data_IF_750712671860
#
_entry.id   IF_750712671860
#
_cell.length_a   1.000
_cell.length_b   1.000
_cell.length_c   1.000
_cell.angle_alpha   90.00
_cell.angle_beta   90.00
_cell.angle_gamma   90.00
#
_symmetry.space_group_name_H-M   'P 1'
#
loop_
_entity.id
_entity.type
_entity.pdbx_description
1 polymer ?
#
# COMPACT_ATOMS: atom_id res chain seq x y z
N UNK A 1 9.93 30.33 10.79
CA UNK A 1 10.47 30.97 10.40
C UNK A 1 10.56 31.28 8.89
N UNK A 2 10.81 30.59 8.09
CA UNK A 2 10.02 31.11 7.03
C UNK A 2 9.23 31.65 6.61
N UNK A 3 7.62 31.60 7.35
CA UNK A 3 6.69 31.79 7.08
C UNK A 3 7.07 33.58 7.85
N UNK A 4 7.56 33.86 8.86
CA UNK A 4 7.37 34.95 9.59
C UNK A 4 8.47 35.95 9.05
N UNK A 5 9.85 35.08 8.22
CA UNK A 5 10.50 36.34 7.21
C UNK A 5 9.56 36.35 6.10
N UNK A 6 8.81 35.73 5.18
CA UNK A 6 8.02 35.90 4.06
C UNK A 6 7.27 37.33 4.47
N UNK A 7 6.32 36.74 5.28
CA UNK A 7 5.41 38.02 6.15
C UNK A 7 6.30 39.40 6.35
N UNK A 8 7.48 39.40 6.49
CA UNK A 8 8.02 40.45 7.14
C UNK A 8 8.62 41.80 6.06
N UNK A 9 8.98 40.61 4.88
CA UNK A 9 9.83 41.06 3.77
C UNK A 9 8.85 42.39 2.97
N UNK A 10 7.58 42.55 2.90
CA UNK A 10 7.05 43.67 2.53
C UNK A 10 7.34 45.45 3.53
N UNK A 11 6.74 44.56 4.86
CA UNK A 11 7.62 45.85 5.87
C UNK A 11 9.12 45.97 6.04
N UNK A 12 9.62 44.94 5.36
CA UNK A 12 10.96 45.41 5.70
C UNK A 12 11.61 46.24 4.65
N UNK A 13 10.99 46.17 2.94
CA UNK A 13 10.98 46.47 1.83
C UNK A 13 10.90 48.26 1.65
N UNK A 14 9.65 48.05 2.54
CA UNK A 14 8.92 49.71 2.74
C UNK A 14 10.27 50.69 3.96
N UNK A 15 10.31 49.95 4.80
CA UNK A 15 11.52 50.86 5.90
C UNK A 15 12.42 51.11 4.99
N UNK A 16 13.19 50.00 4.43
CA UNK A 16 14.52 50.20 3.85
C UNK A 16 14.15 50.65 2.46
N UNK A 17 13.34 51.60 1.92
CA UNK A 17 12.90 51.76 0.52
C UNK A 17 14.03 52.58 0.01
N UNK A 18 15.56 53.40 0.32
CA UNK A 18 16.13 53.92 -0.13
C UNK A 18 17.88 53.39 -0.77
N UNK A 19 18.53 53.71 -1.39
CA UNK A 19 19.54 53.11 -2.07
C UNK A 19 20.43 52.51 -0.98
N UNK A 20 20.53 53.05 0.20
CA UNK A 20 21.28 52.90 1.25
C UNK A 20 20.81 51.37 2.05
N UNK A 21 19.29 50.91 2.06
CA UNK A 21 18.62 50.32 2.36
C UNK A 21 18.56 48.90 1.29
N UNK A 22 19.32 48.78 -0.03
CA UNK A 22 19.09 47.78 -0.96
C UNK A 22 19.79 46.49 -0.18
N UNK A 23 20.93 46.79 0.55
CA UNK A 23 22.04 45.52 1.04
C UNK A 23 21.23 45.09 1.91
N UNK A 24 20.03 45.68 3.07
CA UNK A 24 18.86 44.77 4.32
C UNK A 24 18.07 44.41 3.20
N UNK A 25 18.01 45.12 2.19
CA UNK A 25 16.39 44.16 1.36
C UNK A 25 16.71 42.86 1.01
N UNK A 26 18.08 42.87 0.10
CA UNK A 26 18.90 41.63 -0.99
C UNK A 26 19.09 40.40 0.08
N UNK A 27 19.66 41.00 1.47
CA UNK A 27 20.10 39.87 2.43
C UNK A 27 18.77 39.19 3.08
N UNK A 28 17.54 39.90 3.20
CA UNK A 28 16.22 39.08 3.40
C UNK A 28 16.17 37.86 2.11
N UNK A 29 16.17 38.65 1.46
CA UNK A 29 15.59 38.05 0.22
C UNK A 29 16.46 36.57 0.36
N UNK A 30 17.79 36.91 0.38
CA UNK A 30 18.78 35.58 0.03
C UNK A 30 18.22 34.86 1.57
N UNK A 31 18.28 35.06 2.37
CA UNK A 31 17.98 34.49 3.78
C UNK A 31 17.01 33.45 3.45
N UNK A 32 15.43 34.50 3.21
CA UNK A 32 14.01 33.90 2.83
C UNK A 32 14.72 32.45 1.98
N UNK A 33 15.24 32.78 0.77
CA UNK A 33 15.45 32.05 -0.31
C UNK A 33 16.13 30.76 0.05
N UNK A 34 17.54 30.85 0.71
CA UNK A 34 18.22 29.86 1.51
C UNK A 34 17.36 28.80 3.00
N UNK A 35 16.42 29.36 3.51
CA UNK A 35 15.23 28.91 4.08
C UNK A 35 14.42 27.76 3.18
N UNK A 36 13.77 28.09 2.38
CA UNK A 36 12.87 27.51 1.35
C UNK A 36 14.21 26.27 0.98
N UNK A 37 15.11 26.93 0.42
CA UNK A 37 16.22 25.51 0.05
C UNK A 37 16.55 24.33 1.25
N UNK A 38 16.90 25.05 2.58
CA UNK A 38 16.92 23.83 3.30
C UNK A 38 15.73 23.12 3.94
N UNK A 39 14.35 24.03 3.76
CA UNK A 39 13.44 22.91 3.54
C UNK A 39 13.47 21.55 2.49
N UNK A 40 13.41 22.31 0.74
CA UNK A 40 13.55 21.41 0.31
C UNK A 40 14.58 20.30 0.32
N UNK A 41 15.49 21.00 0.87
CA UNK A 41 16.66 19.61 1.29
C UNK A 41 16.33 18.91 2.17
N UNK A 42 15.80 18.88 2.97
CA UNK A 42 15.21 17.94 4.28
C UNK A 42 14.14 17.21 3.97
N UNK A 43 13.37 17.91 2.72
CA UNK A 43 12.42 16.84 2.29
C UNK A 43 13.00 15.74 1.63
N UNK A 44 13.81 16.20 0.85
CA UNK A 44 14.74 15.37 0.04
C UNK A 44 15.59 14.53 0.84
N UNK A 45 16.06 14.54 2.24
CA UNK A 45 16.71 13.78 3.23
C UNK A 45 15.91 12.59 3.67
N UNK A 46 14.91 13.45 3.90
CA UNK A 46 13.66 12.28 4.29
C UNK A 46 13.23 11.37 3.50
N UNK A 47 12.87 11.76 2.30
CA UNK A 47 12.52 10.76 1.26
C UNK A 47 13.47 9.76 1.28
N UNK A 48 14.80 10.09 1.28
CA UNK A 48 16.10 9.46 0.75
C UNK A 48 15.81 8.41 2.34
N UNK A 49 15.72 9.10 3.74
CA UNK A 49 15.89 7.75 4.77
C UNK A 49 14.43 7.24 4.84
N UNK A 50 13.18 7.33 4.05
CA UNK A 50 12.52 6.64 4.33
C UNK A 50 12.59 5.31 2.71
N UNK A 51 13.55 5.71 1.84
CA UNK A 51 13.78 4.45 1.28
C UNK A 51 14.93 3.60 1.48
N UNK A 52 15.77 4.33 2.33
CA UNK A 52 17.04 3.40 2.72
C UNK A 52 16.40 2.90 4.18
N UNK A 53 15.30 2.61 4.49
CA UNK A 53 14.94 2.25 5.63
C UNK A 53 14.89 0.70 5.02
N UNK A 54 16.31 0.13 6.28
CA UNK A 54 15.97 -1.39 5.57
C UNK A 54 15.78 -2.08 6.77
N UNK A 55 15.46 -3.68 6.86
CA UNK A 55 15.20 -4.24 7.76
C UNK A 55 16.08 -5.74 7.79
N UNK A 56 16.45 -6.34 8.71
CA UNK A 56 17.03 -7.32 8.63
C UNK A 56 16.31 -8.43 9.15
N UNK A 57 14.93 -8.34 9.68
CA UNK A 57 14.47 -9.71 9.81
C UNK A 57 12.17 -8.76 9.69
N UNK A 58 11.81 -9.51 9.48
CA UNK A 58 10.14 -9.51 9.21
C UNK A 58 9.57 -8.66 10.57
N UNK A 59 8.45 -7.90 9.65
CA UNK A 59 8.06 -7.53 10.66
C UNK A 59 7.04 -8.47 11.46
N UNK A 60 6.74 -8.48 13.13
CA UNK A 60 6.27 -9.56 13.64
C UNK A 60 5.05 -9.53 12.95
N UNK A 61 4.03 -10.75 12.75
CA UNK A 61 3.03 -10.98 12.63
C UNK A 61 2.39 -10.45 11.49
N UNK A 62 2.74 -9.45 10.46
CA UNK A 62 2.26 -8.53 9.24
C UNK A 62 1.72 -7.97 9.43
N UNK A 63 1.33 -6.88 11.01
CA UNK A 63 0.81 -6.00 11.03
C UNK A 63 1.01 -5.15 10.24
N UNK A 64 0.76 -3.28 10.16
CA UNK A 64 1.00 -2.47 9.79
C UNK A 64 2.56 -1.84 10.89
N UNK A 65 3.58 -1.52 9.93
CA UNK A 65 4.87 -1.33 10.08
C UNK A 65 4.68 0.09 10.74
N UNK A 66 5.88 0.01 11.67
CA UNK A 66 5.98 1.68 12.17
C UNK A 66 6.30 2.24 11.41
N UNK A 67 6.85 2.31 10.58
CA UNK A 67 7.49 3.12 9.58
C UNK A 67 6.09 3.96 8.52
N UNK A 68 5.72 3.13 8.28
CA UNK A 68 3.94 3.21 7.40
C UNK A 68 3.20 4.39 8.70
N UNK A 69 3.56 4.30 9.99
CA UNK A 69 2.94 4.83 10.70
C UNK A 69 3.01 6.24 10.90
N UNK A 70 5.02 6.23 10.95
CA UNK A 70 5.59 7.43 10.96
C UNK A 70 5.32 8.34 9.89
N UNK A 71 5.50 7.86 8.82
CA UNK A 71 5.25 9.09 7.63
C UNK A 71 4.19 9.58 7.36
N UNK A 72 2.83 8.78 7.31
CA UNK A 72 1.60 9.00 7.24
C UNK A 72 1.60 9.95 8.17
N UNK A 73 1.56 9.70 9.75
CA UNK A 73 1.33 11.15 10.39
C UNK A 73 2.33 12.07 10.05
N UNK A 74 3.79 12.03 10.01
CA UNK A 74 4.29 12.93 9.16
C UNK A 74 3.64 13.75 8.31
N UNK A 75 3.63 13.13 7.13
CA UNK A 75 2.48 13.82 6.18
C UNK A 75 1.43 14.53 6.58
N UNK A 76 0.62 14.11 7.65
CA UNK A 76 -0.45 14.44 8.51
C UNK A 76 0.16 16.23 8.73
N UNK A 77 0.94 15.61 9.67
CA UNK A 77 1.45 17.35 10.40
C UNK A 77 1.63 18.09 9.10
N UNK A 78 2.23 17.51 8.31
CA UNK A 78 2.86 18.90 7.20
C UNK A 78 1.81 19.95 6.73
N UNK A 79 0.53 18.92 6.99
CA UNK A 79 -0.68 19.88 5.97
C UNK A 79 -0.91 21.70 7.25
N UNK A 80 -0.68 21.06 8.24
CA UNK A 80 -0.78 22.41 8.91
C UNK A 80 -0.18 23.59 8.14
N UNK A 81 1.23 23.68 7.63
CA UNK A 81 1.59 24.49 6.73
C UNK A 81 1.34 24.44 4.90
N UNK A 82 0.61 23.28 4.98
CA UNK A 82 -0.16 22.93 3.19
C UNK A 82 0.30 24.45 1.82
N UNK A 83 -0.15 25.87 2.44
CA UNK A 83 0.14 26.61 1.62
C UNK A 83 1.54 27.18 1.62
N UNK A 84 2.49 27.42 2.50
CA UNK A 84 3.85 27.57 2.94
C UNK A 84 4.54 26.34 2.01
N UNK A 85 4.51 25.20 2.28
CA UNK A 85 4.81 24.51 1.27
C UNK A 85 4.79 24.25 0.11
N UNK A 86 3.25 24.87 -0.54
CA UNK A 86 2.91 24.51 -2.08
C UNK A 86 3.78 26.39 -2.40
N UNK A 87 3.96 27.54 -1.91
CA UNK A 87 4.83 27.98 -2.10
C UNK A 87 6.85 27.90 -2.01
N UNK A 88 6.97 26.94 -1.20
CA UNK A 88 8.45 26.42 -1.11
C UNK A 88 8.94 25.65 -2.24
N UNK A 89 7.86 24.37 -2.03
CA UNK A 89 8.07 23.68 -3.03
C UNK A 89 8.29 23.49 -4.08
N UNK A 90 7.85 25.35 -4.81
CA UNK A 90 7.63 25.42 -6.49
C UNK A 90 9.33 25.19 -6.55
N UNK A 91 9.19 24.49 -8.03
CA UNK A 91 9.87 24.25 -8.66
C UNK A 91 10.17 25.85 -9.39
N UNK A 92 11.52 26.66 -8.93
CA UNK A 92 11.16 27.66 -10.39
C UNK A 92 12.12 26.89 -10.96
N UNK A 93 10.94 27.36 -12.48
CA UNK A 93 11.29 27.03 -13.76
C UNK A 93 12.84 28.20 -13.83
N UNK A 94 13.95 27.09 -13.81
CA UNK A 94 15.22 27.84 -13.94
C UNK A 94 15.05 27.96 -16.06
N UNK A 95 14.84 28.98 -16.12
CA UNK A 95 14.86 29.23 -17.40
C UNK A 95 16.62 29.20 -17.88
N UNK A 96 16.78 27.70 -17.82
CA UNK A 96 18.31 27.62 -18.38
C UNK A 96 18.63 26.12 -18.74
N UNK A 97 17.94 25.74 -20.06
CA UNK A 97 18.00 24.23 -20.63
C UNK A 97 18.39 24.99 -21.93
N UNK A 98 19.17 24.48 -22.68
CA UNK A 98 19.25 24.99 -23.95
C UNK A 98 18.95 23.60 -24.80
N UNK A 99 18.22 24.28 -25.44
CA UNK A 99 17.53 23.16 -26.92
C UNK A 99 18.86 21.86 -27.45
N UNK A 100 18.42 20.91 -27.39
CA UNK A 100 19.41 20.02 -28.62
C UNK A 100 17.89 19.11 -29.16
N UNK A 101 17.64 19.09 -30.44
CA UNK A 101 17.22 18.48 -31.25
C UNK A 101 16.46 17.37 -31.23
N UNK A 102 15.28 17.23 -32.11
CA UNK A 102 14.35 15.75 -31.66
C UNK A 102 15.02 15.53 -33.38
N UNK A 103 14.90 14.19 -33.51
CA UNK A 103 14.80 13.34 -35.14
C UNK A 103 14.60 11.68 -34.57
N UNK A 104 13.48 11.47 -35.04
CA UNK A 104 13.13 10.31 -35.48
C UNK A 104 12.20 9.33 -34.03
N UNK A 105 11.04 9.69 -34.94
CA UNK A 105 10.04 8.08 -34.54
C UNK A 105 9.50 6.65 -34.49
N UNK A 106 8.59 6.43 -34.40
CA UNK A 106 7.25 6.79 -33.73
C UNK A 106 6.20 5.52 -33.09
N UNK A 107 5.26 5.48 -32.88
CA UNK A 107 4.08 4.74 -32.49
C UNK A 107 4.00 4.10 -31.51
N UNK A 108 3.07 4.26 -30.41
CA UNK A 108 1.71 4.01 -30.07
C UNK A 108 1.14 5.14 -29.23
N UNK A 109 -0.07 5.52 -29.86
CA UNK A 109 -0.82 6.55 -29.28
C UNK A 109 -1.88 5.30 -28.54
N UNK A 110 -2.08 5.98 -27.42
CA UNK A 110 -3.77 6.29 -26.71
C UNK A 110 -3.99 6.28 -25.25
N UNK A 111 -3.53 7.50 -24.85
CA UNK A 111 -4.06 7.34 -23.42
C UNK A 111 -4.33 9.20 -22.82
N UNK A 112 -6.00 9.28 -23.57
CA UNK A 112 -6.45 10.32 -22.92
C UNK A 112 -5.71 11.35 -21.76
N UNK A 113 -4.78 12.49 -22.66
CA UNK A 113 -4.39 13.41 -21.60
C UNK A 113 -5.70 14.51 -21.08
N UNK A 114 -6.42 13.80 -20.43
CA UNK A 114 -7.51 14.93 -19.55
C UNK A 114 -6.39 15.56 -18.42
N UNK A 115 -6.97 17.03 -18.70
CA UNK A 115 -6.09 18.22 -17.94
C UNK A 115 -6.62 17.58 -16.47
N UNK A 116 -5.11 16.98 -16.12
CA UNK A 116 -5.06 16.78 -14.42
C UNK A 116 -4.82 18.10 -13.97
N UNK A 117 -5.93 19.01 -12.70
CA UNK A 117 -5.92 20.10 -12.38
C UNK A 117 -4.62 20.15 -11.76
N UNK A 118 -3.38 21.21 -11.74
CA UNK A 118 -2.73 21.85 -11.76
C UNK A 118 -2.32 21.14 -10.01
N UNK A 119 -1.39 20.12 -10.46
CA UNK A 119 -1.53 19.39 -9.08
C UNK A 119 -0.65 20.39 -8.10
N UNK A 120 -1.05 20.71 -6.84
CA UNK A 120 0.35 21.51 -6.20
C UNK A 120 2.05 20.72 -5.48
N UNK A 121 2.94 21.30 -5.79
CA UNK A 121 3.44 21.07 -5.65
C UNK A 121 3.84 20.74 -4.57
N UNK A 122 3.56 20.28 -3.46
CA UNK A 122 2.92 19.89 -1.90
C UNK A 122 2.28 18.42 -2.43
N UNK A 123 1.62 18.49 -3.38
CA UNK A 123 0.86 17.12 -3.14
C UNK A 123 1.46 15.70 -4.13
N UNK A 124 2.17 16.99 -5.13
CA UNK A 124 3.28 15.64 -5.90
C UNK A 124 4.47 15.53 -4.84
N UNK A 125 4.99 15.88 -3.98
CA UNK A 125 6.25 15.54 -2.20
C UNK A 125 5.42 14.20 -2.18
N UNK A 126 3.87 14.90 -1.60
CA UNK A 126 3.42 13.68 -0.77
C UNK A 126 3.12 12.18 -1.58
N UNK A 127 2.76 12.35 -2.57
CA UNK A 127 2.68 11.23 -3.58
C UNK A 127 4.06 10.80 -3.67
N UNK A 128 4.92 11.62 -3.88
CA UNK A 128 6.43 10.54 -4.32
C UNK A 128 6.71 9.99 -3.14
N UNK A 129 7.08 10.39 -1.74
CA UNK A 129 6.91 10.09 -0.45
C UNK A 129 6.61 8.86 0.22
N UNK A 130 4.75 9.17 -0.47
CA UNK A 130 4.06 7.63 -0.29
C UNK A 130 4.52 6.46 -1.24
N UNK A 131 4.90 6.93 -2.02
CA UNK A 131 5.32 5.96 -3.53
C UNK A 131 6.80 5.38 -2.86
N UNK A 132 7.57 5.83 -2.42
CA UNK A 132 8.90 5.53 -1.48
C UNK A 132 8.65 4.70 -0.65
N UNK A 133 7.93 4.59 0.60
CA UNK A 133 7.40 3.94 1.07
C UNK A 133 6.59 3.00 0.84
N UNK A 134 5.76 2.87 -0.19
CA UNK A 134 5.10 1.22 -0.68
C UNK A 134 6.39 0.52 -0.95
N UNK A 135 7.38 1.13 -2.13
CA UNK A 135 8.88 0.47 -2.92
C UNK A 135 9.48 -0.05 -1.46
N UNK A 136 9.54 0.71 0.38
CA UNK A 136 10.60 0.14 1.06
C UNK A 136 9.20 -0.73 1.60
N UNK A 137 8.05 -1.09 1.58
CA UNK A 137 7.35 -1.56 2.54
C UNK A 137 7.25 -3.03 1.20
N UNK A 138 7.20 -3.22 0.21
CA UNK A 138 7.31 -4.29 -0.55
C UNK A 138 8.76 -4.98 -0.64
N UNK A 139 9.88 -4.31 -0.33
CA UNK A 139 11.02 -4.72 -0.06
C UNK A 139 10.78 -5.73 1.22
N UNK A 140 10.40 -4.79 2.68
CA UNK A 140 10.41 -5.29 3.74
C UNK A 140 9.39 -6.77 3.53
N UNK A 141 8.18 -6.77 2.85
CA UNK A 141 7.60 -7.87 2.82
C UNK A 141 8.31 -9.22 2.03
N UNK A 142 9.45 -8.78 1.46
CA UNK A 142 9.86 -10.22 0.72
C UNK A 142 10.92 -10.93 1.69
N UNK A 143 10.91 -10.68 2.86
CA UNK A 143 11.76 -10.74 4.27
C UNK A 143 10.68 -12.13 4.66
N UNK A 144 9.50 -12.26 4.34
CA UNK A 144 8.68 -13.52 4.95
C UNK A 144 8.87 -14.56 4.34
N UNK A 145 8.80 -15.46 4.15
CA UNK A 145 9.16 -17.10 4.30
C UNK A 145 7.79 -17.24 3.29
N UNK A 146 6.50 -17.28 3.76
CA UNK A 146 5.51 -17.30 3.48
C UNK A 146 4.79 -16.05 2.87
N UNK A 147 4.58 -16.43 1.78
CA UNK A 147 3.59 -15.70 0.22
C UNK A 147 2.80 -15.55 0.88
N UNK A 148 1.73 -16.18 1.57
CA UNK A 148 0.25 -15.52 1.62
C UNK A 148 0.76 -13.57 3.18
N UNK A 149 1.60 -14.35 3.88
CA UNK A 149 2.14 -13.44 4.89
C UNK A 149 2.78 -11.96 4.54
N UNK A 150 3.29 -11.74 3.00
CA UNK A 150 3.70 -10.93 2.95
C UNK A 150 2.67 -10.35 1.92
N UNK A 151 1.60 -10.88 1.07
CA UNK A 151 0.04 -9.89 0.70
C UNK A 151 -0.51 -9.49 2.04
N UNK A 152 -0.51 -10.23 2.52
CA UNK A 152 -0.86 -9.83 4.22
C UNK A 152 -0.73 -8.29 5.02
N UNK A 153 0.61 -8.82 4.98
CA UNK A 153 1.53 -7.33 5.41
C UNK A 153 1.26 -6.28 4.46
N UNK A 154 1.34 -6.29 3.36
CA UNK A 154 1.17 -5.29 2.31
C UNK A 154 -0.35 -4.47 2.30
N UNK A 155 -1.39 -5.87 2.06
CA UNK A 155 -2.77 -5.14 2.48
C UNK A 155 -3.12 -4.59 3.33
N UNK A 156 -2.17 -4.97 5.04
CA UNK A 156 -2.11 -3.98 6.13
C UNK A 156 -2.18 -2.68 5.78
N UNK A 157 -1.28 -2.56 5.64
CA UNK A 157 -0.04 -1.17 5.39
C UNK A 157 -0.95 -0.39 4.58
N UNK A 158 -1.14 -0.82 3.12
CA UNK A 158 -2.20 0.03 2.23
C UNK A 158 -3.40 0.04 2.55
N UNK A 159 -4.09 -0.60 3.65
CA UNK A 159 -5.68 -0.57 3.74
C UNK A 159 -5.27 1.10 4.80
N UNK A 160 -4.21 0.87 5.83
CA UNK A 160 -3.95 1.67 6.61
C UNK A 160 -3.82 3.18 6.00
N UNK A 161 -2.98 2.91 4.92
CA UNK A 161 -2.25 4.69 4.37
C UNK A 161 -3.82 4.89 3.80
N UNK A 162 -4.82 4.41 3.01
CA UNK A 162 -6.07 4.88 2.34
C UNK A 162 -6.76 5.04 3.05
N UNK A 163 -7.36 4.62 4.67
CA UNK A 163 -7.88 4.97 5.63
C UNK A 163 -7.86 6.55 6.36
N UNK A 164 -6.19 6.35 6.21
CA UNK A 164 -5.82 7.95 6.94
C UNK A 164 -5.95 8.91 5.97
N UNK A 165 -5.61 8.44 4.34
CA UNK A 165 -5.70 9.69 4.00
C UNK A 165 -7.37 10.00 3.87
N UNK A 166 -7.91 9.27 3.50
CA UNK A 166 -9.77 9.39 3.35
C UNK A 166 -10.30 10.04 4.76
N UNK A 167 -9.70 9.62 6.00
CA UNK A 167 -10.16 10.38 7.08
C UNK A 167 -9.71 11.13 7.49
N UNK A 168 -8.68 12.23 6.55
CA UNK A 168 -8.05 13.80 6.70
C UNK A 168 -8.07 14.41 5.85
N UNK A 169 -7.51 15.68 6.05
CA UNK A 169 -7.81 16.75 4.98
C UNK A 169 -6.51 16.60 4.07
N UNK A 170 -5.91 15.26 3.97
CA UNK A 170 -5.22 14.98 2.84
C UNK A 170 -6.09 14.21 1.94
N UNK A 171 -6.99 13.94 1.95
CA UNK A 171 -8.17 13.18 1.06
C UNK A 171 -7.90 14.70 0.15
N UNK A 172 -8.27 16.28 0.12
CA UNK A 172 -8.29 16.89 -0.85
C UNK A 172 -7.04 17.45 -1.43
N UNK A 173 -5.86 16.95 -1.09
CA UNK A 173 -4.65 17.32 -1.53
C UNK A 173 -4.20 16.07 -2.35
N UNK A 174 -4.48 14.75 -1.56
CA UNK A 174 -4.32 13.63 -2.54
C UNK A 174 -5.57 13.26 -3.36
N UNK A 175 -6.41 13.53 -3.44
CA UNK A 175 -7.90 13.42 -4.10
C UNK A 175 -8.45 11.50 -4.17
N UNK A 176 -9.76 12.18 -4.66
CA UNK A 176 -10.70 10.86 -4.48
C UNK A 176 -9.79 9.34 -5.53
N UNK A 177 -9.77 10.09 -6.30
CA UNK A 177 -9.26 9.33 -7.60
C UNK A 177 -7.42 8.32 -7.01
N UNK A 178 -6.81 9.16 -6.20
CA UNK A 178 -5.73 8.16 -5.14
C UNK A 178 -6.11 7.26 -4.73
N UNK A 179 -7.40 7.89 -3.65
CA UNK A 179 -7.79 6.83 -2.73
C UNK A 179 -8.32 5.66 -3.56
N UNK A 180 -9.13 5.75 -4.93
CA UNK A 180 -9.80 4.61 -5.46
C UNK A 180 -8.47 3.94 -6.06
N UNK A 181 -7.29 4.52 -6.30
CA UNK A 181 -6.18 3.36 -6.89
C UNK A 181 -5.95 2.19 -6.22
N UNK A 182 -5.54 3.03 -4.52
CA UNK A 182 -5.10 2.39 -3.38
C UNK A 182 -5.84 1.03 -3.00
N UNK A 183 -7.74 1.41 -3.09
CA UNK A 183 -8.57 0.64 -2.47
C UNK A 183 -8.26 -0.20 -3.35
N UNK A 184 -8.62 -0.63 -4.84
CA UNK A 184 -7.86 -1.32 -5.88
C UNK A 184 -6.87 -2.46 -5.62
N UNK A 185 -5.68 -1.81 -5.37
CA UNK A 185 -4.49 -2.30 -4.86
C UNK A 185 -4.54 -3.36 -3.48
N UNK A 186 -5.08 -2.82 -2.46
CA UNK A 186 -5.68 -3.15 -1.46
C UNK A 186 -6.68 -4.56 -1.77
N UNK A 187 -7.92 -4.38 -2.55
CA UNK A 187 -8.29 -5.65 -3.04
C UNK A 187 -7.78 -6.49 -3.73
N UNK A 188 -6.81 -6.46 -4.27
CA UNK A 188 -5.81 -7.61 -5.33
C UNK A 188 -4.82 -7.89 -4.65
N UNK A 189 -4.24 -7.12 -3.42
CA UNK A 189 -3.57 -7.85 -2.10
C UNK A 189 -4.12 -8.53 -1.17
N UNK A 190 -5.34 -8.82 -1.14
CA UNK A 190 -6.96 -9.81 -0.46
C UNK A 190 -6.64 -10.77 -1.42
N UNK A 191 -7.08 -10.78 -2.51
CA UNK A 191 -7.24 -11.41 -4.01
C UNK A 191 -6.23 -12.10 -3.80
N UNK A 192 -4.65 -12.27 -3.87
CA UNK A 192 -3.78 -13.01 -3.43
C UNK A 192 -2.80 -13.56 -2.42
N UNK A 193 -3.54 -12.72 -1.21
CA UNK A 193 -3.32 -13.58 -0.09
C UNK A 193 -4.38 -14.60 -0.25
N UNK A 194 -5.71 -14.39 -0.58
CA UNK A 194 -6.94 -15.69 -0.37
C UNK A 194 -6.20 -16.56 -1.76
N UNK A 195 -5.93 -16.46 -2.69
CA UNK A 195 -5.32 -17.60 -3.65
C UNK A 195 -3.76 -17.75 -2.81
N UNK A 196 -3.20 -17.15 -2.20
CA UNK A 196 -1.56 -17.54 -1.83
C UNK A 196 -2.01 -18.93 -1.04
N UNK A 197 -3.12 -18.68 0.06
CA UNK A 197 -3.14 -19.39 1.34
C UNK A 197 -3.79 -20.56 0.55
N UNK A 198 -4.90 -20.22 0.16
CA UNK A 198 -5.67 -21.77 0.16
C UNK A 198 -5.99 -21.89 -1.26
N UNK A 199 -5.77 -22.23 -2.25
CA UNK A 199 -5.78 -22.48 -4.02
C UNK A 199 -5.32 -23.72 -3.78
N UNK A 200 -4.10 -24.08 -3.00
CA UNK A 200 -3.62 -25.43 -2.79
C UNK A 200 -4.61 -26.78 -1.97
N UNK A 201 -4.88 -26.22 -0.83
CA UNK A 201 -5.76 -26.85 -0.18
C UNK A 201 -7.36 -27.17 -0.68
N UNK A 202 -7.93 -25.77 -1.36
CA UNK A 202 -8.91 -26.46 -1.96
C UNK A 202 -9.28 -26.87 -3.14
N UNK A 203 -7.93 -27.05 -4.15
CA UNK A 203 -7.46 -27.80 -4.82
C UNK A 203 -8.07 -29.73 -4.26
N UNK A 204 -7.61 -29.99 -3.20
CA UNK A 204 -7.64 -31.25 -2.40
C UNK A 204 -9.63 -31.85 -2.11
N UNK A 205 -10.54 -30.41 -2.74
CA UNK A 205 -11.55 -30.53 -2.21
C UNK A 205 -12.21 -30.90 -4.21
N UNK A 206 -11.88 -30.95 -4.59
CA UNK A 206 -12.00 -31.08 -6.63
C UNK A 206 -12.37 -32.39 -6.36
N UNK A 207 -13.27 -32.82 -7.51
CA UNK A 207 -13.64 -33.97 -8.48
C UNK A 207 -12.54 -34.80 -9.30
N UNK A 208 -12.13 -33.97 -9.42
CA UNK A 208 -10.63 -34.90 -10.90
C UNK A 208 -9.83 -35.34 -10.20
N UNK A 209 -9.15 -36.46 -10.51
CA UNK A 209 -8.22 -37.76 -10.42
C UNK A 209 -8.58 -38.70 -8.91
N UNK A 210 -10.59 -38.65 -8.77
CA UNK A 210 -10.78 -39.32 -7.67
C UNK A 210 -11.23 -40.84 -8.35
N UNK A 211 -11.31 -40.89 -9.81
CA UNK A 211 -11.81 -41.73 -10.52
C UNK A 211 -10.98 -43.07 -10.34
N UNK A 212 -10.79 -44.16 -10.28
CA UNK A 212 -9.94 -45.22 -10.68
C UNK A 212 -9.44 -44.99 -11.78
N UNK A 213 -8.39 -45.29 -12.18
CA UNK A 213 -7.30 -45.67 -13.57
C UNK A 213 -8.48 -46.38 -14.46
N UNK A 214 -9.20 -46.36 -15.12
CA UNK A 214 -9.71 -47.09 -15.98
C UNK A 214 -10.89 -47.49 -16.11
N UNK A 215 -11.65 -46.51 -14.96
CA UNK A 215 -12.85 -46.90 -14.58
C UNK A 215 -14.04 -45.61 -13.94
N UNK A 216 -15.19 -45.33 -14.55
CA UNK A 216 -16.12 -44.22 -13.81
C UNK A 216 -16.45 -44.54 -12.65
N UNK A 217 -16.02 -45.60 -11.35
CA UNK A 217 -16.36 -45.63 -10.42
C UNK A 217 -15.09 -45.04 -9.43
N UNK A 218 -15.93 -44.13 -8.35
CA UNK A 218 -14.66 -44.18 -7.37
C UNK A 218 -14.08 -44.37 -6.25
N UNK A 219 -12.69 -43.94 -6.35
CA UNK A 219 -11.86 -45.34 -5.10
C UNK A 219 -12.34 -44.34 -4.00
N UNK A 220 -12.56 -44.93 -2.77
CA UNK A 220 -12.60 -44.41 -1.13
C UNK A 220 -11.94 -44.39 -0.93
N UNK A 221 -11.07 -44.97 -1.12
CA UNK A 221 -9.37 -44.93 -0.35
C UNK A 221 -8.45 -43.64 -1.10
N UNK A 222 -8.85 -43.20 -2.42
CA UNK A 222 -8.24 -41.82 -2.54
C UNK A 222 -8.83 -40.57 -2.22
N UNK A 223 -10.51 -40.91 -1.60
CA UNK A 223 -11.43 -39.65 -1.54
C UNK A 223 -10.57 -39.68 0.00
N UNK A 224 -10.60 -40.58 1.00
CA UNK A 224 -9.93 -40.81 2.23
C UNK A 224 -8.82 -39.92 2.69
N UNK A 225 -7.86 -40.44 1.37
CA UNK A 225 -6.62 -39.61 1.54
C UNK A 225 -6.63 -38.55 1.41
N UNK A 226 -7.51 -37.87 -0.09
CA UNK A 226 -7.56 -36.47 0.24
C UNK A 226 -8.45 -35.46 0.96
N UNK A 227 -9.36 -36.12 2.08
CA UNK A 227 -9.91 -35.71 3.25
C UNK A 227 -8.65 -35.47 4.47
N UNK A 228 -7.99 -36.49 4.21
CA UNK A 228 -7.11 -36.50 5.66
C UNK A 228 -6.39 -35.01 4.90
N UNK A 229 -5.06 -35.21 4.06
CA UNK A 229 -4.79 -33.92 3.64
C UNK A 229 -5.64 -32.96 3.28
N UNK A 230 -6.59 -32.48 3.21
CA UNK A 230 -7.05 -31.36 3.20
C UNK A 230 -7.16 -30.77 4.84
N UNK A 231 -7.55 -31.93 5.79
CA UNK A 231 -7.62 -31.47 7.58
C UNK A 231 -6.44 -31.20 7.87
N UNK A 232 -5.17 -32.02 7.36
CA UNK A 232 -3.65 -31.35 7.57
C UNK A 232 -3.38 -29.95 7.32
N UNK A 233 -3.40 -30.13 6.22
CA UNK A 233 -3.13 -28.48 5.43
C UNK A 233 -3.93 -27.58 5.88
N UNK A 234 -5.80 -27.48 6.07
CA UNK A 234 -5.86 -26.63 7.25
C UNK A 234 -5.40 -26.38 7.91
N UNK A 235 -5.32 -27.38 8.80
CA UNK A 235 -4.93 -27.28 10.43
C UNK A 235 -3.27 -27.00 10.28
N UNK A 236 -2.51 -26.86 9.45
CA UNK A 236 -0.85 -26.19 9.09
C UNK A 236 -1.70 -24.92 8.79
N UNK A 237 -2.02 -24.38 7.94
CA UNK A 237 -2.75 -22.82 7.67
C UNK A 237 -3.68 -22.26 8.98
N UNK A 238 -4.14 -23.03 10.04
CA UNK A 238 -4.80 -22.49 11.26
C UNK A 238 -3.69 -22.02 12.05
N UNK A 239 -2.87 -23.29 12.32
CA UNK A 239 -1.87 -22.64 13.30
C UNK A 239 -0.98 -21.54 12.87
N UNK A 240 -0.38 -21.49 11.82
CA UNK A 240 0.32 -20.57 11.10
C UNK A 240 -0.41 -19.05 11.21
N UNK A 241 -1.13 -18.86 10.45
CA UNK A 241 -2.71 -17.60 10.33
C UNK A 241 -2.79 -17.20 11.79
N UNK A 242 -2.72 -17.74 13.03
CA UNK A 242 -3.44 -18.04 14.43
C UNK A 242 -2.54 -16.68 15.04
N UNK A 243 -0.82 -16.95 14.83
CA UNK A 243 0.20 -15.47 15.40
C UNK A 243 -0.02 -14.48 14.34
N UNK A 244 -0.77 -14.32 13.22
CA UNK A 244 -0.92 -13.00 12.85
C UNK A 244 -2.12 -12.28 12.81
N UNK A 245 -1.45 -11.09 12.32
CA UNK A 245 -2.44 -9.45 12.98
C UNK A 245 -2.70 -8.66 11.86
N UNK A 246 -4.29 -8.55 11.95
CA UNK A 246 -5.06 -7.54 10.94
C UNK A 246 -5.25 -6.72 12.17
N UNK A 247 -4.92 -5.65 12.29
CA UNK A 247 -5.32 -4.27 13.14
C UNK A 247 -6.59 -4.10 13.41
N UNK A 248 -6.95 -3.23 12.02
CA UNK A 248 -8.30 -3.46 11.61
C UNK A 248 -9.36 -4.50 11.06
N UNK A 249 -10.23 -4.00 12.55
CA UNK A 249 -11.56 -4.60 12.83
C UNK A 249 -12.56 -5.14 11.75
N UNK A 250 -12.46 -4.23 10.71
CA UNK A 250 -13.71 -4.40 9.87
C UNK A 250 -12.91 -5.47 8.90
N UNK A 251 -12.18 -5.06 8.20
CA UNK A 251 -11.01 -6.10 7.45
C UNK A 251 -10.78 -7.19 8.28
N UNK A 252 -10.32 -7.26 9.06
CA UNK A 252 -9.99 -8.70 9.58
C UNK A 252 -11.50 -9.80 9.96
N UNK A 253 -12.59 -9.15 10.21
CA UNK A 253 -14.36 -10.15 10.15
C UNK A 253 -14.19 -9.87 8.35
N UNK A 254 -13.96 -8.97 7.56
CA UNK A 254 -14.78 -9.29 6.02
C UNK A 254 -13.44 -10.33 5.33
N UNK A 255 -12.03 -10.58 6.22
CA UNK A 255 -11.36 -11.66 5.70
C UNK A 255 -12.28 -12.77 6.05
N UNK A 256 -12.11 -13.26 7.25
CA UNK A 256 -13.22 -13.97 7.85
C UNK A 256 -14.08 -15.00 7.74
N UNK A 257 -14.81 -13.59 7.04
CA UNK A 257 -16.58 -14.07 6.38
C UNK A 257 -15.99 -14.66 5.18
N UNK A 258 -15.12 -13.97 4.39
CA UNK A 258 -14.62 -14.16 3.13
C UNK A 258 -14.07 -15.77 2.41
N UNK A 259 -13.42 -15.69 3.64
CA UNK A 259 -12.82 -17.49 3.87
C UNK A 259 -13.20 -18.12 4.49
N UNK A 260 -14.44 -18.02 5.47
CA UNK A 260 -15.35 -18.94 6.04
C UNK A 260 -16.01 -19.28 4.54
N UNK A 261 -16.67 -18.51 4.09
CA UNK A 261 -17.97 -18.85 3.39
C UNK A 261 -16.95 -19.68 1.87
N UNK A 262 -16.15 -19.09 1.32
CA UNK A 262 -15.07 -20.18 0.36
C UNK A 262 -14.96 -21.42 0.64
N UNK A 263 -14.69 -21.30 2.19
CA UNK A 263 -13.84 -22.92 2.24
C UNK A 263 -15.41 -24.00 2.81
N UNK A 264 -16.15 -23.43 3.63
CA UNK A 264 -17.53 -24.54 4.10
C UNK A 264 -18.11 -24.75 2.81
N UNK A 265 -18.02 -24.03 2.01
CA UNK A 265 -18.75 -24.16 0.66
C UNK A 265 -18.42 -25.05 -0.29
N UNK A 266 -16.90 -25.26 -0.47
CA UNK A 266 -16.36 -25.85 -1.01
C UNK A 266 -16.49 -27.48 -0.25
N UNK A 267 -16.37 -27.37 0.96
CA UNK A 267 -15.80 -28.47 1.58
C UNK A 267 -17.40 -29.49 1.71
N UNK A 268 -18.57 -28.73 1.75
CA UNK A 268 -20.29 -28.77 1.84
C UNK A 268 -20.49 -29.90 0.41
N UNK A 269 -19.96 -28.95 -0.40
CA UNK A 269 -20.11 -29.22 -1.91
C UNK A 269 -19.35 -30.66 -2.18
N UNK A 270 -18.09 -31.11 -1.74
CA UNK A 270 -17.59 -31.87 -1.98
C UNK A 270 -17.84 -33.20 -1.10
N UNK A 271 -18.20 -33.08 0.19
CA UNK A 271 -18.82 -34.03 1.00
C UNK A 271 -20.05 -34.79 0.82
N UNK A 272 -20.89 -33.39 0.18
CA UNK A 272 -22.58 -33.84 -0.15
C UNK A 272 -22.58 -35.17 -1.79
N UNK A 273 -21.21 -34.78 -2.53
CA UNK A 273 -21.01 -35.32 -3.63
C UNK A 273 -20.60 -36.68 -3.43
N UNK A 274 -20.01 -37.06 -2.10
CA UNK A 274 -19.59 -38.30 -2.03
C UNK A 274 -19.90 -38.81 -1.08
N UNK A 275 -21.15 -38.38 -0.29
CA UNK A 275 -21.77 -38.53 1.12
C UNK A 275 -22.17 -40.68 1.08
N UNK A 276 -22.32 -40.99 -0.11
CA UNK A 276 -22.67 -42.70 -0.08
C UNK A 276 -20.88 -43.45 -0.17
N UNK A 277 -19.77 -42.71 -0.16
CA UNK A 277 -18.84 -43.17 -0.42
C UNK A 277 -17.59 -42.81 1.28
N UNK A 278 -18.07 -41.57 1.88
CA UNK A 278 -17.45 -41.40 2.95
C UNK A 278 -18.55 -42.30 4.27
N UNK A 279 -17.93 -42.59 4.64
CA UNK A 279 -18.12 -43.57 6.25
C UNK A 279 -18.77 -42.53 7.46
N UNK A 280 -19.88 -42.39 7.97
CA UNK A 280 -20.54 -41.51 8.95
C UNK A 280 -19.01 -40.48 9.54
N UNK A 281 -18.66 -41.35 10.39
CA UNK A 281 -17.26 -40.91 11.33
C UNK A 281 -16.93 -39.11 10.69
N UNK A 282 -16.85 -39.19 9.37
CA UNK A 282 -16.21 -37.46 8.61
C UNK A 282 -17.07 -36.61 8.45
N UNK A 283 -18.37 -36.84 8.69
CA UNK A 283 -19.53 -36.31 8.39
C UNK A 283 -19.35 -35.03 9.25
N UNK A 284 -19.09 -34.96 10.92
CA UNK A 284 -19.43 -34.36 11.71
C UNK A 284 -18.32 -33.06 12.31
N UNK A 285 -17.34 -33.23 11.40
CA UNK A 285 -15.90 -32.83 12.14
C UNK A 285 -15.78 -30.85 11.57
N UNK A 286 -16.26 -29.89 11.34
CA UNK A 286 -16.19 -29.14 10.82
C UNK A 286 -17.77 -28.21 11.02
N UNK A 287 -18.68 -28.74 12.06
CA UNK A 287 -19.60 -28.08 12.04
C UNK A 287 -19.50 -27.03 13.74
N UNK A 288 -18.35 -26.75 13.96
CA UNK A 288 -18.17 -25.50 14.86
C UNK A 288 -17.01 -24.91 14.39
#
# INVERSE_FOLDING_TARGET
MYEVLADLIPDIVALYSDEAGSCVRNECQDILKRLGDCAKATFLEFENAVASNVSANAFPGGGVHHLTRYVMNYIKTLMDYSKTLDEVLKEQDNESSPSVSPNMSPVSEDENVGESPSTSPMALHFRSLISILECNLDEKSKLYKDESLQHLFLMNNIHYMAEKVKNSELRTVLGDEWIRKHNGKFQQLAMNYERATWSSILALLRDEGIQNPGSNSISRTILKERLQSFYLAFEEVYKSQTGWSVPDSQLRDDLRISTSLRVIQAYRTFVGRHINHISEKHQVRLMI
#
